data_IF_544284590073
#
_entry.id   IF_544284590073
#
_cell.length_a   1.000
_cell.length_b   1.000
_cell.length_c   1.000
_cell.angle_alpha   90.00
_cell.angle_beta   90.00
_cell.angle_gamma   90.00
#
_symmetry.space_group_name_H-M   'P 1'
#
loop_
_entity.id
_entity.type
_entity.pdbx_description
1 polymer ?
#
# COMPACT_ATOMS: atom_id res chain seq x y z
N UNK A 1 -18.97 13.96 -2.36
CA UNK A 1 -19.82 12.66 -2.73
C UNK A 1 -18.29 11.86 -3.23
N UNK A 2 -17.84 10.92 -2.87
CA UNK A 2 -16.56 10.69 -2.94
C UNK A 2 -16.79 9.14 -3.92
N UNK A 3 -16.67 9.67 -5.28
CA UNK A 3 -17.35 8.71 -6.51
C UNK A 3 -15.67 7.71 -6.10
N UNK A 4 -15.69 6.72 -5.29
CA UNK A 4 -15.28 5.32 -5.22
C UNK A 4 -15.34 4.65 -6.64
N UNK A 5 -14.72 5.10 -7.80
CA UNK A 5 -15.05 3.89 -9.30
C UNK A 5 -13.79 3.07 -9.40
N UNK A 6 -13.87 1.70 -9.58
CA UNK A 6 -12.57 1.22 -9.64
C UNK A 6 -12.80 0.55 -10.89
N UNK A 7 -10.91 0.55 -11.83
CA UNK A 7 -11.58 -0.15 -12.86
C UNK A 7 -10.72 -1.76 -12.84
N UNK A 8 -11.81 -2.48 -13.33
CA UNK A 8 -11.69 -3.55 -13.81
C UNK A 8 -10.13 -3.91 -14.06
N UNK A 9 -9.32 -5.03 -13.92
CA UNK A 9 -8.14 -4.90 -14.45
C UNK A 9 -8.07 -6.03 -15.35
N UNK A 10 -9.07 -6.57 -15.77
CA UNK A 10 -9.68 -7.88 -16.94
C UNK A 10 -9.98 -7.21 -18.07
N UNK A 11 -11.03 -6.01 -18.24
CA UNK A 11 -11.64 -5.26 -19.05
C UNK A 11 -11.37 -4.17 -19.16
N UNK A 12 -10.44 -3.07 -18.01
CA UNK A 12 -10.63 -1.92 -17.69
C UNK A 12 -11.23 -0.73 -17.93
N UNK A 13 -12.98 -1.61 -17.71
CA UNK A 13 -14.44 -0.69 -17.26
C UNK A 13 -13.66 -0.20 -16.06
N UNK A 14 -14.17 1.07 -16.23
CA UNK A 14 -14.58 2.01 -14.63
C UNK A 14 -16.17 0.90 -14.23
N UNK A 15 -15.75 0.46 -12.81
CA UNK A 15 -17.21 0.15 -12.44
C UNK A 15 -17.40 0.90 -10.78
N UNK A 16 -18.73 0.79 -9.90
CA UNK A 16 -18.54 1.30 -8.55
C UNK A 16 -18.17 0.54 -7.97
N UNK A 17 -17.23 1.44 -7.23
CA UNK A 17 -16.49 0.78 -6.06
C UNK A 17 -17.21 -0.26 -4.98
N UNK A 18 -18.87 -0.24 -5.21
CA UNK A 18 -19.58 -1.05 -4.42
C UNK A 18 -19.89 -2.25 -5.15
N UNK A 19 -19.79 -2.73 -6.46
CA UNK A 19 -20.33 -3.76 -6.99
C UNK A 19 -18.97 -4.50 -6.65
N UNK A 20 -19.14 -5.61 -6.17
CA UNK A 20 -18.25 -6.76 -6.13
C UNK A 20 -17.87 -7.39 -7.38
N UNK A 21 -18.51 -7.30 -8.51
CA UNK A 21 -18.52 -8.10 -9.93
C UNK A 21 -18.27 -7.02 -10.99
N UNK A 22 -17.48 -7.61 -12.47
CA UNK A 22 -17.82 -6.51 -13.15
C UNK A 22 -18.88 -6.43 -13.84
N UNK A 23 -19.45 -5.08 -13.96
CA UNK A 23 -20.92 -5.63 -14.67
C UNK A 23 -20.68 -5.57 -16.11
N UNK A 24 -19.58 -5.46 -17.13
CA UNK A 24 -19.03 -6.25 -18.10
C UNK A 24 -18.03 -7.05 -18.73
N UNK A 25 -17.62 -7.79 -17.62
CA UNK A 25 -16.69 -8.99 -17.83
C UNK A 25 -17.42 -10.13 -16.79
N UNK A 26 -18.05 -9.77 -15.79
CA UNK A 26 -18.72 -10.39 -14.66
C UNK A 26 -17.54 -11.01 -13.71
N UNK A 27 -16.39 -10.50 -13.93
CA UNK A 27 -15.13 -10.86 -12.80
C UNK A 27 -15.01 -10.07 -11.56
N UNK A 28 -15.06 -10.94 -10.48
CA UNK A 28 -14.72 -10.56 -9.45
C UNK A 28 -13.71 -8.88 -9.58
N UNK A 29 -14.06 -8.12 -8.95
CA UNK A 29 -13.61 -7.08 -9.05
C UNK A 29 -12.87 -6.73 -7.66
N UNK A 30 -11.22 -6.18 -7.82
CA UNK A 30 -10.72 -5.99 -6.28
C UNK A 30 -11.37 -5.54 -5.52
N UNK A 31 -11.71 -6.21 -4.30
CA UNK A 31 -12.27 -6.05 -3.01
C UNK A 31 -11.71 -4.98 -2.24
N UNK A 32 -10.45 -5.44 -1.93
CA UNK A 32 -9.51 -4.96 -1.39
C UNK A 32 -9.13 -3.77 -1.66
N UNK A 33 -8.41 -2.58 -1.72
CA UNK A 33 -6.93 -2.29 -2.32
C UNK A 33 -6.64 -2.67 -0.99
N UNK A 34 -5.06 -2.58 -1.52
CA UNK A 34 -3.90 -3.44 -0.16
C UNK A 34 -3.66 -2.09 1.04
N UNK A 35 -4.74 -1.25 1.63
CA UNK A 35 -4.57 -0.45 2.43
C UNK A 35 -4.46 -0.64 4.02
N UNK A 36 -4.36 -2.07 3.89
CA UNK A 36 -3.76 -2.30 5.23
C UNK A 36 -2.17 -2.43 4.99
N UNK A 37 -1.58 -1.59 4.34
CA UNK A 37 -0.20 -1.53 3.84
C UNK A 37 0.07 -0.35 4.73
N UNK A 38 -0.69 0.30 5.42
CA UNK A 38 -0.33 1.79 6.69
C UNK A 38 0.51 1.10 8.15
N UNK A 39 -0.23 -0.25 8.06
CA UNK A 39 0.20 -0.57 9.13
C UNK A 39 2.04 -0.96 9.07
N UNK A 40 2.04 -1.51 7.86
CA UNK A 40 3.23 -2.27 7.65
C UNK A 40 4.57 -1.52 7.16
N UNK A 41 3.88 0.29 6.58
CA UNK A 41 4.98 1.17 6.13
C UNK A 41 5.30 1.99 7.51
N UNK A 42 4.29 2.20 8.52
CA UNK A 42 4.99 2.40 10.02
C UNK A 42 5.84 1.65 11.04
N UNK A 43 5.56 -0.24 10.48
CA UNK A 43 6.73 -0.52 11.24
C UNK A 43 8.10 -0.33 10.27
N UNK A 44 7.90 -0.34 9.18
CA UNK A 44 9.16 -0.34 8.34
C UNK A 44 9.66 1.07 8.64
N UNK A 45 9.25 2.16 8.79
CA UNK A 45 9.90 3.51 9.15
C UNK A 45 10.49 3.46 10.48
N UNK A 46 9.59 2.64 11.59
CA UNK A 46 10.06 2.72 12.64
C UNK A 46 11.31 2.01 12.94
N UNK A 47 11.48 0.63 12.14
CA UNK A 47 12.55 -0.38 12.22
C UNK A 47 14.18 0.50 11.40
N UNK A 48 13.75 1.27 10.54
CA UNK A 48 14.84 2.19 9.67
C UNK A 48 15.66 2.81 10.65
N UNK A 49 14.38 4.07 11.15
CA UNK A 49 15.05 4.85 11.87
C UNK A 49 16.54 3.93 13.64
N UNK A 50 15.89 3.03 13.77
CA UNK A 50 16.52 1.99 14.76
C UNK A 50 17.87 1.49 14.25
N UNK A 51 18.13 1.47 12.84
CA UNK A 51 19.01 1.36 12.26
C UNK A 51 20.00 2.41 11.74
N UNK A 52 19.59 3.38 11.25
CA UNK A 52 20.08 4.65 11.28
C UNK A 52 20.81 5.04 12.63
N UNK A 53 20.20 4.92 13.87
CA UNK A 53 20.77 5.42 15.10
C UNK A 53 22.01 4.78 15.55
N UNK A 54 21.90 3.48 15.34
CA UNK A 54 23.18 2.67 14.99
C UNK A 54 24.27 2.68 14.46
N UNK A 55 24.09 2.79 13.22
CA UNK A 55 24.81 3.32 12.33
C UNK A 55 25.71 4.94 12.45
N UNK A 56 24.63 5.93 13.13
CA UNK A 56 25.50 7.01 13.45
C UNK A 56 26.34 6.65 14.70
N UNK A 57 26.15 6.05 15.78
CA UNK A 57 26.86 5.08 16.80
C UNK A 57 28.08 4.59 16.41
N UNK A 58 27.98 3.38 15.60
CA UNK A 58 29.22 2.97 15.20
C UNK A 58 30.10 4.05 14.37
N UNK A 59 29.44 4.94 13.90
CA UNK A 59 30.60 6.10 12.87
C UNK A 59 30.93 6.98 13.98
N UNK A 60 30.62 7.22 15.19
CA UNK A 60 30.79 7.76 16.15
C UNK A 60 32.28 7.23 17.26
N UNK A 61 31.66 5.98 17.25
CA UNK A 61 32.94 5.47 17.70
C UNK A 61 34.16 4.24 17.00
N UNK A 62 33.92 4.76 15.69
CA UNK A 62 35.37 4.87 14.86
C UNK A 62 35.38 5.86 14.78
N UNK A 63 36.72 5.95 15.66
CA UNK A 63 37.61 7.70 16.08
C UNK A 63 38.72 7.45 15.08
N UNK A 64 37.63 7.92 13.69
CA UNK A 64 38.77 8.58 12.82
C UNK A 64 40.29 8.99 12.72
#
# INVERSE_FOLDING_TARGET
>A
MNQNSKKCLYCEVENDSNNENCSHCGMALPTKHPNDKQTTISLFVKVFWGIVLFCVIMMAYLPR
#
